data_IF_643224297764
#
_entry.id   IF_643224297764
#
_cell.length_a   1.000
_cell.length_b   1.000
_cell.length_c   1.000
_cell.angle_alpha   90.00
_cell.angle_beta   90.00
_cell.angle_gamma   90.00
#
_symmetry.space_group_name_H-M   'P 1'
#
loop_
_entity.id
_entity.type
_entity.pdbx_description
1 polymer ?
#
# COMPACT_ATOMS: atom_id res chain seq x y z
N UNK A 1 -52.27 -50.31 57.38
CA UNK A 1 -50.82 -50.26 56.26
C UNK A 1 -50.69 -48.82 55.36
N UNK A 2 -49.88 -48.19 56.12
CA UNK A 2 -49.41 -46.68 55.18
C UNK A 2 -48.72 -47.19 54.21
N UNK A 3 -49.55 -46.53 53.06
CA UNK A 3 -48.21 -46.73 51.61
C UNK A 3 -47.20 -44.85 51.93
N UNK A 4 -45.93 -45.33 51.88
CA UNK A 4 -45.03 -43.91 51.73
C UNK A 4 -45.05 -43.78 50.27
N UNK A 5 -45.69 -42.97 50.15
CA UNK A 5 -45.35 -42.48 48.45
C UNK A 5 -43.41 -41.83 48.22
N UNK A 6 -42.55 -42.39 47.88
CA UNK A 6 -41.14 -41.13 47.47
C UNK A 6 -41.14 -40.73 46.35
N UNK A 7 -40.96 -39.46 46.20
CA UNK A 7 -41.11 -38.40 46.08
C UNK A 7 -39.62 -38.12 45.13
N UNK A 8 -39.13 -38.72 43.97
CA UNK A 8 -37.66 -38.47 43.49
C UNK A 8 -37.67 -37.14 43.01
N UNK A 9 -36.46 -36.29 43.50
CA UNK A 9 -36.24 -34.68 43.11
C UNK A 9 -35.35 -34.96 41.53
N UNK A 10 -35.88 -34.67 40.35
CA UNK A 10 -34.61 -35.04 39.18
C UNK A 10 -34.18 -33.91 39.24
N UNK A 11 -32.78 -33.27 39.95
CA UNK A 11 -32.30 -32.38 40.01
C UNK A 11 -31.60 -32.22 38.16
N UNK A 12 -31.91 -31.52 37.42
CA UNK A 12 -32.02 -30.88 35.47
C UNK A 12 -30.09 -30.33 35.98
N UNK A 13 -29.72 -30.74 35.97
CA UNK A 13 -27.91 -29.60 35.59
C UNK A 13 -28.15 -29.00 34.10
N UNK A 14 -28.40 -27.82 34.51
CA UNK A 14 -28.04 -26.82 33.48
C UNK A 14 -26.60 -26.47 32.83
N UNK A 15 -25.78 -26.67 32.45
CA UNK A 15 -25.13 -27.08 31.70
C UNK A 15 -24.50 -25.44 30.66
N UNK A 16 -24.76 -24.71 31.62
CA UNK A 16 -24.48 -23.17 30.90
C UNK A 16 -22.99 -23.35 30.08
N UNK A 17 -23.43 -23.74 28.87
CA UNK A 17 -22.08 -23.44 27.97
C UNK A 17 -21.69 -21.90 27.83
N UNK A 18 -20.48 -21.56 28.73
CA UNK A 18 -19.56 -20.45 28.23
C UNK A 18 -18.99 -20.10 27.02
N UNK A 19 -19.57 -19.65 25.80
CA UNK A 19 -18.82 -18.92 25.15
C UNK A 19 -18.35 -18.12 25.18
N UNK A 20 -16.60 -18.63 25.60
CA UNK A 20 -15.83 -17.92 24.68
C UNK A 20 -15.51 -16.84 23.87
N UNK A 21 -15.70 -16.03 24.21
CA UNK A 21 -15.46 -15.09 23.14
C UNK A 21 -14.02 -14.96 22.57
N UNK A 22 -13.84 -15.85 20.72
CA UNK A 22 -12.40 -15.82 20.86
C UNK A 22 -11.78 -14.17 20.78
N UNK A 23 -10.83 -14.39 21.45
CA UNK A 23 -9.76 -12.64 21.27
C UNK A 23 -10.04 -12.70 19.45
N UNK A 24 -10.97 -11.24 19.19
CA UNK A 24 -10.93 -10.51 17.76
C UNK A 24 -9.57 -10.31 17.74
N UNK A 25 -8.97 -10.86 17.07
CA UNK A 25 -7.87 -10.24 16.30
C UNK A 25 -7.77 -8.67 16.36
N UNK A 26 -6.87 -8.24 17.21
CA UNK A 26 -6.62 -6.91 16.84
C UNK A 26 -6.27 -5.92 15.52
N UNK A 27 -6.96 -6.52 14.25
CA UNK A 27 -6.47 -6.05 13.03
C UNK A 27 -6.11 -4.58 13.42
N UNK A 28 -5.02 -3.88 12.86
CA UNK A 28 -4.37 -2.82 13.26
C UNK A 28 -5.17 -1.91 11.55
N UNK A 29 -5.39 -1.27 11.48
CA UNK A 29 -5.76 -0.35 10.70
C UNK A 29 -4.89 -0.24 9.35
N UNK A 30 -5.24 -0.20 8.31
CA UNK A 30 -4.50 -0.37 7.27
C UNK A 30 -4.74 1.89 6.71
N UNK A 31 -2.78 1.86 6.93
CA UNK A 31 -3.31 3.59 7.11
C UNK A 31 -2.54 3.63 4.94
N UNK A 32 -3.18 4.13 4.33
CA UNK A 32 -2.75 4.35 2.79
C UNK A 32 -2.59 5.78 2.45
N UNK A 33 -1.83 6.03 2.20
CA UNK A 33 -1.35 7.64 1.53
C UNK A 33 -1.31 7.32 -0.03
N UNK A 34 -1.39 8.39 -0.64
CA UNK A 34 -1.50 9.18 -2.12
C UNK A 34 -1.03 10.63 -2.28
N UNK A 35 0.36 10.24 -2.84
CA UNK A 35 1.27 11.62 -2.95
C UNK A 35 1.99 12.06 -4.21
N UNK A 36 1.61 12.83 -4.62
CA UNK A 36 2.42 13.55 -5.83
C UNK A 36 3.61 14.45 -5.33
N UNK A 37 4.86 13.67 -5.87
CA UNK A 37 6.04 14.17 -4.90
C UNK A 37 6.32 15.44 -6.13
N UNK A 38 5.71 16.18 -7.10
CA UNK A 38 6.20 16.89 -7.59
C UNK A 38 7.81 16.23 -8.35
N UNK A 39 7.54 16.42 -10.13
CA UNK A 39 8.92 15.83 -10.40
C UNK A 39 10.01 16.59 -10.68
N UNK A 40 11.41 16.46 -10.67
CA UNK A 40 12.63 16.43 -10.55
C UNK A 40 13.00 18.11 -11.66
N UNK A 41 12.24 19.20 -11.83
CA UNK A 41 12.17 19.87 -12.72
C UNK A 41 13.42 20.86 -12.69
N UNK A 42 14.16 21.43 -13.45
CA UNK A 42 15.13 21.91 -13.18
C UNK A 42 14.83 23.67 -13.23
N UNK A 43 13.63 24.13 -13.79
CA UNK A 43 12.99 25.48 -13.64
C UNK A 43 12.30 25.75 -12.23
N UNK A 44 12.63 24.52 -11.08
CA UNK A 44 11.87 24.58 -10.13
C UNK A 44 12.77 25.60 -8.62
N UNK A 45 13.65 25.94 -9.54
CA UNK A 45 14.55 27.11 -8.40
C UNK A 45 15.05 26.47 -6.76
N UNK A 46 14.35 27.61 -5.93
CA UNK A 46 14.31 26.94 -4.45
C UNK A 46 13.35 25.54 -4.10
N UNK A 47 12.72 25.56 -5.17
CA UNK A 47 11.82 24.22 -5.01
C UNK A 47 11.86 23.12 -5.85
N UNK A 48 13.23 23.24 -5.96
CA UNK A 48 13.97 22.03 -6.74
C UNK A 48 14.17 20.92 -6.19
N UNK A 49 14.09 19.39 -6.38
CA UNK A 49 14.30 18.27 -5.66
C UNK A 49 15.09 18.13 -4.68
N UNK A 50 16.20 18.55 -4.79
CA UNK A 50 17.70 18.14 -4.50
C UNK A 50 17.64 19.33 -3.06
N UNK A 51 16.55 19.97 -3.09
CA UNK A 51 16.11 20.66 -1.63
C UNK A 51 14.82 20.23 -0.84
N UNK A 52 13.65 19.33 -1.36
CA UNK A 52 12.85 18.95 -1.02
C UNK A 52 13.01 17.66 -0.63
N UNK A 53 14.11 16.96 -0.87
CA UNK A 53 13.96 15.10 -0.78
C UNK A 53 14.16 14.63 0.79
N UNK A 54 14.60 15.42 1.39
CA UNK A 54 14.66 15.25 2.65
C UNK A 54 13.48 15.85 3.73
N UNK A 55 12.62 16.50 3.18
CA UNK A 55 11.43 16.53 4.31
C UNK A 55 10.63 15.76 3.52
N UNK A 56 10.86 15.13 1.99
CA UNK A 56 9.58 13.97 1.74
C UNK A 56 9.98 13.17 2.44
N UNK A 57 10.90 12.38 2.41
CA UNK A 57 11.41 11.18 3.30
C UNK A 57 11.11 11.31 4.73
N UNK A 58 11.27 12.64 5.40
CA UNK A 58 10.78 12.75 6.92
C UNK A 58 9.16 12.92 7.09
N UNK A 59 8.66 13.81 6.00
CA UNK A 59 7.17 13.32 5.82
C UNK A 59 6.45 12.38 5.87
N UNK A 60 6.92 11.05 5.11
CA UNK A 60 6.81 9.81 4.39
C UNK A 60 6.74 9.26 6.35
N UNK A 61 8.20 9.57 6.11
CA UNK A 61 8.44 8.79 7.86
C UNK A 61 7.83 8.86 9.13
N UNK A 62 7.04 10.59 8.88
CA UNK A 62 6.63 10.64 10.37
C UNK A 62 5.08 10.09 10.16
N UNK A 63 4.49 9.83 8.64
CA UNK A 63 3.04 9.37 9.21
C UNK A 63 3.10 7.74 8.84
N UNK A 64 4.13 7.39 8.89
CA UNK A 64 4.22 6.16 8.39
C UNK A 64 3.36 5.42 7.24
N UNK A 65 2.83 5.35 6.73
CA UNK A 65 1.51 5.31 5.52
C UNK A 65 2.33 3.31 5.57
N UNK A 66 1.38 2.39 5.65
CA UNK A 66 1.32 1.02 5.13
C UNK A 66 1.72 0.70 3.68
N UNK A 67 1.14 1.54 3.19
CA UNK A 67 1.02 1.78 1.66
C UNK A 67 1.22 2.91 1.09
N UNK A 68 1.91 3.39 -0.04
CA UNK A 68 2.33 4.43 -0.68
C UNK A 68 1.71 4.71 -1.98
N UNK A 69 1.18 5.02 -2.57
CA UNK A 69 1.26 5.48 -4.09
C UNK A 69 1.39 6.86 -4.17
N UNK A 70 2.65 7.29 -5.08
CA UNK A 70 3.33 8.04 -5.23
C UNK A 70 3.22 8.41 -7.13
N UNK A 71 3.14 9.51 -7.31
CA UNK A 71 3.02 10.49 -8.78
C UNK A 71 4.35 11.24 -9.62
N UNK A 72 4.11 11.34 -10.55
CA UNK A 72 5.49 12.49 -10.83
C UNK A 72 7.16 12.04 -10.29
N UNK A 73 7.03 10.69 -10.09
CA UNK A 73 8.94 10.41 -9.35
C UNK A 73 9.51 10.45 -10.97
N UNK A 74 10.42 11.08 -10.51
CA UNK A 74 11.84 10.60 -12.16
C UNK A 74 12.11 9.84 -11.44
N UNK A 75 13.54 8.94 -12.00
CA UNK A 75 14.43 7.78 -11.43
C UNK A 75 14.80 8.25 -10.59
N UNK A 76 16.20 9.83 -10.90
CA UNK A 76 16.75 10.26 -9.79
C UNK A 76 15.93 10.01 -8.33
N UNK A 77 14.70 10.45 -8.59
CA UNK A 77 13.70 10.99 -7.03
C UNK A 77 13.20 9.00 -6.54
N UNK A 78 12.73 8.27 -7.49
CA UNK A 78 12.68 7.11 -6.76
C UNK A 78 14.01 6.04 -6.55
N UNK A 79 15.51 6.45 -6.71
CA UNK A 79 16.47 6.00 -6.36
C UNK A 79 17.15 6.83 -4.88
N UNK A 80 16.58 8.08 -4.25
CA UNK A 80 16.60 8.48 -3.67
C UNK A 80 15.52 8.61 -2.08
N UNK A 81 14.58 8.11 -2.90
CA UNK A 81 13.31 7.91 -2.15
C UNK A 81 13.46 6.32 -1.24
N UNK A 82 14.22 5.08 -2.11
CA UNK A 82 14.55 3.85 -1.44
C UNK A 82 15.51 4.04 -0.81
N UNK A 83 16.47 5.15 -0.92
CA UNK A 83 17.63 5.20 0.13
C UNK A 83 17.16 5.89 1.75
N UNK A 84 16.08 6.84 1.12
CA UNK A 84 15.42 7.46 2.44
C UNK A 84 14.48 6.83 3.21
N UNK A 85 13.97 5.81 2.48
CA UNK A 85 12.96 4.81 3.09
C UNK A 85 13.22 3.30 3.01
N UNK A 86 13.80 3.28 3.57
CA UNK A 86 14.96 1.48 3.69
C UNK A 86 13.75 0.58 4.14
N UNK A 87 12.74 0.95 5.27
CA UNK A 87 11.79 -0.16 5.83
C UNK A 87 10.37 -0.17 4.74
N UNK A 88 10.35 0.56 3.80
CA UNK A 88 9.54 0.33 2.09
C UNK A 88 10.19 -0.67 1.01
N UNK A 89 9.60 -1.59 0.72
CA UNK A 89 10.25 -2.03 -0.78
C UNK A 89 8.71 -1.25 -1.71
N UNK A 90 9.87 -0.67 -2.66
CA UNK A 90 9.60 -0.05 -4.04
C UNK A 90 9.31 -0.43 -5.20
N UNK A 91 8.08 -0.47 -5.95
CA UNK A 91 8.02 -0.90 -6.97
C UNK A 91 7.79 0.05 -7.93
N UNK A 92 7.80 -0.28 -9.59
CA UNK A 92 7.13 0.94 -10.79
C UNK A 92 8.57 1.26 -11.40
N UNK A 93 7.92 1.26 -12.65
CA UNK A 93 9.26 1.57 -14.27
C UNK A 93 8.98 2.90 -14.25
N UNK A 94 9.43 3.66 -15.10
CA UNK A 94 9.70 5.00 -15.94
C UNK A 94 8.21 4.51 -17.35
N UNK A 95 7.54 5.64 -17.69
CA UNK A 95 5.99 5.48 -18.06
C UNK A 95 7.12 5.79 -20.01
N UNK A 96 8.08 6.29 -19.93
CA UNK A 96 8.10 6.06 -21.22
C UNK A 96 9.19 4.82 -21.94
N UNK A 97 9.57 4.21 -21.27
CA UNK A 97 10.59 2.88 -21.83
C UNK A 97 10.08 1.41 -20.79
N UNK A 98 9.26 1.71 -19.76
CA UNK A 98 9.23 0.33 -19.23
C UNK A 98 10.63 0.21 -18.11
N UNK A 99 11.05 1.23 -18.02
CA UNK A 99 12.32 0.79 -17.23
C UNK A 99 12.96 1.84 -16.58
N UNK A 100 13.75 3.00 -16.91
CA UNK A 100 13.99 4.27 -16.20
C UNK A 100 13.68 5.67 -16.85
N UNK A 101 13.35 5.73 -17.80
CA UNK A 101 12.99 7.16 -18.49
C UNK A 101 11.16 7.48 -18.32
N UNK A 102 11.25 8.87 -18.02
CA UNK A 102 9.91 9.28 -18.34
C UNK A 102 9.45 9.24 -16.41
N UNK A 103 8.39 9.76 -15.98
CA UNK A 103 7.81 9.83 -14.87
C UNK A 103 7.31 8.26 -14.29
N UNK A 104 7.62 7.87 -12.97
CA UNK A 104 6.98 6.74 -12.67
C UNK A 104 5.79 7.18 -11.73
N UNK A 105 4.70 5.95 -11.77
CA UNK A 105 3.89 5.99 -10.31
C UNK A 105 3.88 4.93 -9.80
N UNK A 106 4.88 4.90 -8.73
CA UNK A 106 5.05 3.76 -7.94
C UNK A 106 4.52 3.19 -6.91
N UNK A 107 4.51 2.20 -6.79
CA UNK A 107 4.00 1.84 -5.23
C UNK A 107 5.13 1.75 -4.28
N UNK A 108 4.60 2.22 -3.26
CA UNK A 108 5.59 1.45 -2.04
C UNK A 108 4.78 0.75 -0.63
N UNK A 109 5.60 -0.09 0.09
CA UNK A 109 4.67 -0.96 0.78
C UNK A 109 5.73 -1.29 2.13
N UNK A 110 5.23 -1.17 3.51
CA UNK A 110 5.63 -1.56 4.45
C UNK A 110 6.49 -2.88 4.15
N UNK A 111 7.68 -3.43 4.06
CA UNK A 111 8.34 -4.58 4.02
C UNK A 111 8.16 -5.88 5.50
N UNK A 112 7.79 -5.70 6.47
CA UNK A 112 7.87 -6.06 7.80
C UNK A 112 6.35 -6.60 7.77
N UNK A 113 5.41 -6.02 6.85
CA UNK A 113 3.87 -6.18 7.19
C UNK A 113 3.24 -6.54 6.03
N UNK A 114 3.89 -6.72 4.71
CA UNK A 114 3.47 -7.11 3.15
C UNK A 114 3.87 -8.29 2.73
N UNK A 115 3.94 -9.00 2.49
CA UNK A 115 4.65 -9.97 1.57
C UNK A 115 4.33 -9.66 0.32
N UNK A 116 4.99 -9.11 -0.78
CA UNK A 116 4.45 -9.12 -2.58
C UNK A 116 4.57 -10.58 -2.96
N UNK A 117 3.34 -10.86 -3.75
CA UNK A 117 2.52 -12.17 -4.27
C UNK A 117 3.29 -11.59 -5.81
N UNK A 118 3.21 -10.54 -6.27
CA UNK A 118 2.61 -10.62 -7.56
C UNK A 118 2.63 -8.65 -7.83
N UNK A 119 3.35 -8.39 -8.87
CA UNK A 119 2.99 -6.56 -9.05
C UNK A 119 3.51 -7.11 -10.75
N UNK A 120 2.82 -6.15 -11.27
CA UNK A 120 3.31 -5.48 -12.70
C UNK A 120 2.62 -3.87 -12.94
N UNK A 121 2.89 -3.70 -14.34
CA UNK A 121 2.85 -2.06 -14.66
C UNK A 121 2.29 -2.08 -15.91
N UNK A 122 1.01 -1.42 -16.48
CA UNK A 122 0.19 -1.30 -17.67
C UNK A 122 0.08 -0.07 -18.33
N UNK A 123 0.42 0.34 -19.52
CA UNK A 123 0.06 1.39 -20.03
C UNK A 123 -1.44 2.65 -20.23
N UNK A 124 -1.80 2.96 -19.64
CA UNK A 124 -3.38 3.26 -19.81
C UNK A 124 -3.43 3.98 -21.50
N UNK A 125 -3.69 2.95 -22.17
CA UNK A 125 -4.24 3.37 -23.97
C UNK A 125 -4.54 2.31 -24.35
N UNK A 126 -5.03 2.17 -25.52
CA UNK A 126 -5.22 1.04 -26.35
C UNK A 126 -4.62 -0.36 -26.12
N UNK A 127 -3.35 -0.13 -25.81
CA UNK A 127 -2.13 -1.22 -25.84
C UNK A 127 -1.78 -1.27 -24.75
N UNK A 128 -2.39 -1.95 -23.93
CA UNK A 128 -1.90 -1.75 -21.99
C UNK A 128 -0.72 -2.37 -22.10
N UNK A 129 -0.31 -3.65 -22.27
CA UNK A 129 0.93 -4.29 -22.15
C UNK A 129 2.06 -3.50 -22.95
N UNK A 130 2.33 -2.75 -23.78
CA UNK A 130 3.01 -1.78 -24.56
C UNK A 130 3.07 -0.76 -23.81
N UNK A 131 4.15 -0.41 -22.67
CA UNK A 131 5.07 0.54 -22.32
C UNK A 131 5.41 1.69 -22.81
N UNK A 132 5.39 2.59 -22.97
CA UNK A 132 5.83 3.79 -23.55
C UNK A 132 4.82 4.01 -25.15
N UNK A 133 3.76 3.74 -25.05
CA UNK A 133 2.88 4.35 -26.01
C UNK A 133 1.80 5.31 -25.00
N UNK A 134 1.12 6.26 -26.00
CA UNK A 134 0.49 7.28 -25.96
C UNK A 134 -0.77 6.64 -26.19
N UNK A 135 -1.81 6.94 -25.19
CA UNK A 135 -3.28 6.43 -24.92
C UNK A 135 -4.18 7.38 -25.51
N UNK A 136 -5.06 7.11 -26.87
CA UNK A 136 -6.66 8.02 -26.68
C UNK A 136 -5.93 9.30 -26.92
N UNK A 137 -6.38 10.49 -26.27
CA UNK A 137 -6.33 11.99 -26.55
C UNK A 137 -5.14 12.43 -25.72
N UNK A 138 -4.41 11.61 -24.36
CA UNK A 138 -3.92 11.76 -23.69
C UNK A 138 -2.05 12.87 -24.37
N UNK A 139 -1.58 13.99 -23.76
CA UNK A 139 -0.47 14.56 -23.78
C UNK A 139 0.27 14.31 -23.91
N UNK A 140 0.48 13.11 -22.78
CA UNK A 140 1.97 12.21 -22.50
C UNK A 140 1.24 10.79 -22.40
N UNK A 141 2.65 9.69 -22.46
CA UNK A 141 2.42 8.23 -22.12
C UNK A 141 1.74 8.32 -20.44
N UNK A 142 0.69 7.44 -19.88
CA UNK A 142 0.55 7.53 -18.83
C UNK A 142 0.62 5.70 -18.64
N UNK A 143 1.15 5.41 -17.02
CA UNK A 143 1.30 4.37 -16.82
C UNK A 143 0.60 3.87 -15.47
N UNK A 144 0.38 2.77 -14.79
CA UNK A 144 -0.12 2.26 -13.55
C UNK A 144 0.75 1.25 -13.51
N UNK A 145 1.08 0.93 -12.38
CA UNK A 145 2.08 0.56 -11.11
C UNK A 145 0.64 -0.29 -10.28
N UNK A 146 0.79 -1.93 -10.31
CA UNK A 146 0.19 -2.81 -9.30
C UNK A 146 1.01 -3.76 -8.64
N UNK A 147 -0.05 -4.04 -7.29
CA UNK A 147 0.35 -5.53 -6.36
C UNK A 147 -0.32 -5.81 -6.02
N UNK A 148 0.18 -7.17 -5.49
CA UNK A 148 -0.77 -7.89 -4.90
C UNK A 148 -0.07 -8.51 -3.89
#
# INVERSE_FOLDING_TARGET
MKHRTLLTCMCGLILFGSCKDQPTQNEQPLEVMTFNIRLDAPSDSANNWKYRKDNVCKMIAYYQPDLLGMQEVCHNQMEDLKLGLPQYTALGVGRDDGKEAGEYCPVFFKTDRFTLVEHGNFSLSEQPETIGVRGWDASYNRITTWAI
#
